data_IF_637365006039
#
_entry.id   IF_637365006039
#
_cell.length_a   1.000
_cell.length_b   1.000
_cell.length_c   1.000
_cell.angle_alpha   90.00
_cell.angle_beta   90.00
_cell.angle_gamma   90.00
#
_symmetry.space_group_name_H-M   'P 1'
#
loop_
_entity.id
_entity.type
_entity.pdbx_description
1 polymer ?
#
# COMPACT_ATOMS: atom_id res chain seq x y z
N UNK A 1 -12.84 20.29 -3.87
CA UNK A 1 -13.96 19.20 -4.13
C UNK A 1 -13.87 18.19 -5.13
N UNK A 2 -13.37 18.84 -6.52
CA UNK A 2 -13.45 18.27 -7.46
C UNK A 2 -11.98 17.56 -7.56
N UNK A 3 -11.04 17.96 -7.34
CA UNK A 3 -9.36 17.33 -7.40
C UNK A 3 -9.53 16.48 -6.79
N UNK A 4 -10.17 16.79 -5.07
CA UNK A 4 -10.51 15.18 -4.23
C UNK A 4 -10.97 14.20 -4.33
N UNK A 5 -12.07 14.28 -5.30
CA UNK A 5 -12.86 13.24 -6.06
C UNK A 5 -11.99 12.69 -7.36
N UNK A 6 -11.46 13.04 -7.84
CA UNK A 6 -10.49 12.50 -8.97
C UNK A 6 -9.36 11.78 -8.61
N UNK A 7 -8.55 12.30 -7.53
CA UNK A 7 -7.93 11.50 -6.87
C UNK A 7 -8.28 10.02 -5.68
N UNK A 8 -9.27 10.06 -5.69
CA UNK A 8 -10.00 9.10 -4.61
C UNK A 8 -10.32 8.12 -6.25
N UNK A 9 -11.20 8.53 -7.01
CA UNK A 9 -10.88 7.67 -7.92
C UNK A 9 -10.21 7.28 -8.43
N UNK A 10 -8.73 7.74 -8.81
CA UNK A 10 -7.66 7.24 -9.33
C UNK A 10 -7.24 6.27 -8.60
N UNK A 11 -6.26 6.59 -7.29
CA UNK A 11 -5.94 5.80 -6.16
C UNK A 11 -7.11 4.40 -5.97
N UNK A 12 -8.14 4.30 -6.01
CA UNK A 12 -9.38 3.31 -5.80
C UNK A 12 -9.03 2.30 -6.96
N UNK A 13 -9.23 3.32 -8.58
CA UNK A 13 -8.27 2.70 -9.77
C UNK A 13 -7.22 1.56 -9.93
N UNK A 14 -6.46 1.81 -9.26
CA UNK A 14 -4.76 2.03 -9.13
C UNK A 14 -4.94 0.48 -8.26
N UNK A 15 -5.65 0.38 -7.34
CA UNK A 15 -5.45 -0.51 -6.19
C UNK A 15 -6.52 -1.89 -6.71
N UNK A 16 -7.62 -1.48 -7.19
CA UNK A 16 -8.22 -2.76 -7.83
C UNK A 16 -7.24 -3.67 -8.91
N UNK A 17 -7.22 -2.41 -10.04
CA UNK A 17 -6.48 -3.03 -10.82
C UNK A 17 -4.98 -3.64 -10.89
N UNK A 18 -4.45 -3.50 -10.11
CA UNK A 18 -2.86 -4.21 -9.41
C UNK A 18 -3.44 -5.05 -8.57
N UNK A 19 -4.13 -4.80 -7.68
CA UNK A 19 -4.85 -6.51 -7.31
C UNK A 19 -5.31 -7.36 -8.10
N UNK A 20 -5.83 -7.11 -8.76
CA UNK A 20 -6.01 -8.30 -9.92
C UNK A 20 -5.00 -8.82 -11.18
N UNK A 21 -3.80 -7.93 -10.83
CA UNK A 21 -2.75 -8.16 -11.60
C UNK A 21 -1.93 -9.41 -11.01
N UNK A 22 -1.65 -9.01 -9.64
CA UNK A 22 -0.88 -9.22 -8.48
C UNK A 22 -1.64 -11.07 -8.05
N UNK A 23 -3.24 -11.06 -7.73
CA UNK A 23 -3.96 -12.13 -8.19
C UNK A 23 -3.42 -12.98 -9.02
N UNK A 24 -3.33 -12.39 -10.63
CA UNK A 24 -3.44 -13.59 -11.60
C UNK A 24 -1.89 -13.52 -11.49
N UNK A 25 -0.49 -12.77 -11.62
CA UNK A 25 0.56 -13.01 -11.40
C UNK A 25 1.36 -14.09 -10.87
N UNK A 26 0.79 -14.33 -9.91
CA UNK A 26 0.96 -15.06 -8.57
C UNK A 26 0.53 -16.64 -8.80
N UNK A 27 0.50 -17.00 -9.72
CA UNK A 27 0.05 -18.52 -10.53
C UNK A 27 -1.37 -19.10 -9.77
N UNK A 28 -1.68 -18.10 -9.08
CA UNK A 28 -3.20 -18.98 -8.67
C UNK A 28 -4.82 -19.01 -9.47
N UNK A 29 -4.33 -20.03 -10.40
CA UNK A 29 -5.18 -20.47 -11.24
C UNK A 29 -6.33 -21.33 -10.47
N UNK A 30 -7.61 -20.06 -9.93
CA UNK A 30 -8.88 -20.93 -9.56
C UNK A 30 -8.72 -21.40 -8.29
N UNK A 31 -7.48 -21.48 -7.75
CA UNK A 31 -7.58 -22.30 -6.18
C UNK A 31 -7.37 -21.77 -5.20
N UNK A 32 -8.50 -20.32 -4.64
CA UNK A 32 -8.02 -19.64 -3.30
C UNK A 32 -7.95 -20.43 -1.98
N UNK A 33 -8.11 -21.86 -2.12
CA UNK A 33 -7.66 -22.62 -0.70
C UNK A 33 -6.10 -23.04 -0.74
N UNK A 34 -5.46 -22.60 -1.81
CA UNK A 34 -3.93 -22.69 -1.41
C UNK A 34 -3.36 -21.69 -1.06
N UNK A 35 -4.01 -20.65 -1.36
CA UNK A 35 -3.43 -19.15 -0.86
C UNK A 35 -4.28 -18.74 0.29
N UNK A 36 -5.58 -19.43 0.94
CA UNK A 36 -5.92 -19.12 2.65
C UNK A 36 -5.42 -20.31 3.00
N UNK A 37 -4.38 -21.25 2.53
CA UNK A 37 -3.71 -22.15 3.71
C UNK A 37 -4.19 -21.64 5.40
N UNK A 38 -5.42 -21.88 5.66
CA UNK A 38 -5.86 -21.58 7.17
C UNK A 38 -5.26 -22.06 8.33
N UNK A 39 -4.22 -23.05 8.00
CA UNK A 39 -2.88 -23.12 8.81
C UNK A 39 -1.99 -22.09 9.47
N UNK A 40 -2.66 -21.48 10.49
CA UNK A 40 -2.32 -20.31 11.14
C UNK A 40 -0.49 -20.44 11.45
N UNK A 41 0.39 -21.67 10.94
CA UNK A 41 1.60 -21.68 10.39
C UNK A 41 2.29 -21.30 9.59
N UNK A 42 1.10 -21.36 8.39
CA UNK A 42 1.32 -20.31 6.96
C UNK A 42 1.45 -19.12 7.03
N UNK A 43 0.83 -18.82 7.39
CA UNK A 43 0.59 -17.04 7.79
C UNK A 43 2.14 -16.55 8.09
N UNK A 44 2.41 -17.17 9.07
CA UNK A 44 3.91 -16.58 9.69
C UNK A 44 5.40 -16.87 8.71
N UNK A 45 5.67 -17.57 7.84
CA UNK A 45 6.12 -17.81 6.79
C UNK A 45 6.56 -16.66 5.94
N UNK A 46 7.47 -16.39 5.54
CA UNK A 46 7.97 -15.12 4.95
C UNK A 46 8.17 -14.99 3.82
N UNK A 47 7.87 -16.37 3.14
CA UNK A 47 7.42 -16.97 1.37
C UNK A 47 6.08 -16.06 1.25
N UNK A 48 5.53 -16.53 2.22
CA UNK A 48 3.84 -16.51 1.85
C UNK A 48 3.16 -15.13 2.20
N UNK A 49 4.03 -14.37 2.79
CA UNK A 49 3.93 -12.69 3.35
C UNK A 49 4.41 -12.25 1.87
N UNK A 50 5.75 -12.56 2.00
CA UNK A 50 6.37 -11.71 0.37
C UNK A 50 5.42 -12.12 -0.77
N UNK A 51 4.03 -12.88 -0.86
CA UNK A 51 3.53 -13.34 -2.23
C UNK A 51 2.47 -12.47 -1.90
N UNK A 52 1.79 -12.07 -0.84
CA UNK A 52 0.42 -11.44 -0.04
C UNK A 52 0.83 -10.26 -0.16
N UNK A 53 1.41 -9.27 0.02
CA UNK A 53 2.43 -8.21 0.70
C UNK A 53 2.06 -7.02 -0.67
N UNK A 54 1.90 -7.16 -2.21
CA UNK A 54 1.50 -6.38 -2.93
C UNK A 54 0.08 -6.56 -2.94
N UNK A 55 -0.03 -7.34 -2.86
CA UNK A 55 -2.04 -7.31 -2.98
C UNK A 55 -2.29 -6.83 -1.02
N UNK A 56 -1.98 -6.69 0.11
CA UNK A 56 -1.91 -5.98 1.04
C UNK A 56 -1.97 -4.45 1.07
N UNK A 57 -0.67 -4.28 0.08
CA UNK A 57 -0.49 -2.45 -0.17
C UNK A 57 -1.55 -2.25 -1.30
N UNK A 58 -2.29 -2.94 -2.25
CA UNK A 58 -3.12 -2.26 -3.28
C UNK A 58 -4.58 -2.23 -2.30
N UNK A 59 -4.81 -3.16 -0.88
CA UNK A 59 -6.17 -2.96 -0.36
C UNK A 59 -5.63 -1.53 0.48
N UNK A 60 -4.82 -1.04 0.93
CA UNK A 60 -4.72 0.03 1.94
C UNK A 60 -4.42 1.00 0.69
N UNK A 61 -3.94 0.87 -0.66
CA UNK A 61 -4.39 2.30 -1.50
C UNK A 61 -5.73 2.59 -1.81
N UNK A 62 -6.68 1.31 -2.37
CA UNK A 62 -8.21 1.13 -2.57
C UNK A 62 -8.67 1.86 -1.32
N UNK A 63 -8.25 1.39 0.12
CA UNK A 63 -8.99 1.82 1.25
C UNK A 63 -8.58 2.58 1.51
N UNK A 64 -7.59 4.01 1.44
CA UNK A 64 -7.23 5.18 1.37
C UNK A 64 -8.09 5.98 0.00
N UNK A 65 -7.93 5.49 -1.39
CA UNK A 65 -8.86 6.03 -2.07
C UNK A 65 -10.21 6.31 -1.72
N UNK A 66 -11.02 5.33 -1.14
CA UNK A 66 -12.99 5.25 -0.98
C UNK A 66 -12.60 6.13 -0.47
N UNK A 67 -11.98 6.16 0.95
CA UNK A 67 -12.23 6.81 1.95
C UNK A 67 -11.85 8.69 1.68
N UNK A 68 -11.25 8.60 0.75
CA UNK A 68 -11.06 10.33 0.34
C UNK A 68 -12.16 10.91 -0.11
N UNK A 69 -13.40 9.92 -0.76
CA UNK A 69 -14.45 10.05 -1.24
C UNK A 69 -15.68 10.34 -0.42
N UNK A 70 -15.33 9.39 0.53
CA UNK A 70 -16.82 9.09 1.51
C UNK A 70 -16.38 9.76 2.87
N UNK A 71 -15.36 9.88 3.39
CA UNK A 71 -14.76 10.33 4.63
C UNK A 71 -13.50 10.77 4.65
N UNK A 72 -13.42 12.44 3.98
CA UNK A 72 -11.83 12.34 3.81
C UNK A 72 -11.09 12.88 4.72
N UNK A 73 -11.57 13.15 6.15
CA UNK A 73 -10.78 13.48 7.28
C UNK A 73 -9.82 12.16 8.11
N UNK A 74 -10.81 10.93 7.68
CA UNK A 74 -10.21 9.59 8.04
C UNK A 74 -8.90 8.63 7.06
N UNK A 75 -8.92 9.39 5.70
CA UNK A 75 -8.30 9.06 4.96
C UNK A 75 -6.74 9.11 5.32
N UNK A 76 -6.56 10.58 5.44
CA UNK A 76 -4.86 10.56 5.79
C UNK A 76 -3.79 9.90 6.44
N UNK A 77 -4.23 9.45 7.84
CA UNK A 77 -3.40 7.95 7.82
C UNK A 77 -3.14 6.68 7.00
N UNK A 78 -4.38 6.40 6.37
CA UNK A 78 -4.02 4.95 5.50
C UNK A 78 -3.21 5.51 4.62
N UNK A 79 -3.45 6.83 3.89
CA UNK A 79 -2.51 7.18 2.67
C UNK A 79 -0.64 7.75 2.98
N UNK A 80 -0.78 7.86 4.21
CA UNK A 80 0.37 8.01 5.10
C UNK A 80 1.03 6.28 5.05
N UNK A 81 0.38 5.22 5.83
CA UNK A 81 0.34 4.02 5.55
C UNK A 81 1.04 3.42 4.47
N UNK A 82 -0.06 3.44 3.01
CA UNK A 82 0.76 3.33 2.26
C UNK A 82 2.08 4.26 1.48
N UNK A 83 1.90 5.43 1.96
CA UNK A 83 3.38 5.85 1.44
C UNK A 83 4.36 5.64 1.62
N UNK A 84 4.45 5.17 3.21
CA UNK A 84 5.78 5.20 4.20
C UNK A 84 5.96 3.17 3.35
N UNK A 85 5.09 2.63 3.48
CA UNK A 85 5.67 1.14 3.04
C UNK A 85 5.69 0.87 2.21
N UNK A 86 5.52 1.71 0.47
CA UNK A 86 5.88 1.74 -0.51
C UNK A 86 7.42 2.40 -0.70
N UNK A 87 7.52 3.80 0.07
CA UNK A 87 8.43 4.56 -0.35
C UNK A 87 9.93 3.49 0.43
N UNK A 88 9.55 3.00 1.42
CA UNK A 88 10.40 2.04 2.28
C UNK A 88 11.18 1.20 1.64
N UNK A 89 10.33 0.42 0.71
CA UNK A 89 10.47 -0.46 0.20
C UNK A 89 11.53 -0.49 -0.81
N UNK A 90 10.88 0.97 -2.19
CA UNK A 90 11.70 1.20 -2.77
C UNK A 90 13.28 1.45 -2.29
N UNK A 91 13.74 2.53 -1.06
CA UNK A 91 14.24 3.06 -0.68
C UNK A 91 15.51 1.76 -0.43
N UNK A 92 14.95 0.50 0.25
CA UNK A 92 15.55 -0.27 0.76
C UNK A 92 16.18 -1.10 -0.54
N UNK A 93 15.68 -1.17 -1.43
CA UNK A 93 15.62 -1.81 -2.57
C UNK A 93 16.97 -1.16 -3.41
N UNK A 94 16.96 0.76 -3.35
CA UNK A 94 17.93 0.81 -4.13
C UNK A 94 19.51 0.82 -3.09
N UNK A 95 19.36 0.98 -1.63
CA UNK A 95 20.37 0.23 -0.80
C UNK A 95 20.76 -0.93 -0.86
N UNK A 96 20.49 -1.30 -1.77
CA UNK A 96 20.85 -3.12 -2.02
C UNK A 96 19.74 -3.98 -1.10
N UNK A 97 19.29 -3.49 -0.23
CA UNK A 97 19.23 -4.67 1.19
C UNK A 97 17.57 -5.18 0.98
N UNK A 98 16.71 -5.13 0.37
CA UNK A 98 15.80 -5.92 -0.33
C UNK A 98 15.68 -5.70 -1.76
N UNK A 99 15.01 -7.38 -2.79
CA UNK A 99 15.04 -6.56 -4.18
C UNK A 99 13.48 -6.88 -4.62
N UNK A 100 12.67 -6.25 -5.68
CA UNK A 100 11.96 -5.66 -5.89
C UNK A 100 11.67 -6.60 -7.08
N UNK A 101 10.74 -7.73 -6.78
CA UNK A 101 10.28 -8.65 -8.04
C UNK A 101 9.74 -7.95 -9.08
N UNK A 102 8.81 -6.55 -9.09
CA UNK A 102 7.69 -6.20 -10.18
C UNK A 102 8.42 -5.70 -11.17
N UNK A 103 8.25 -5.67 -12.42
CA UNK A 103 8.55 -5.03 -13.47
C UNK A 103 8.67 -2.91 -13.14
N UNK A 104 9.66 -2.48 -13.89
CA UNK A 104 10.06 -1.61 -13.57
C UNK A 104 8.89 -0.32 -13.75
N UNK A 105 7.62 -0.81 -14.49
CA UNK A 105 6.65 -0.09 -14.68
C UNK A 105 5.39 0.29 -13.30
N UNK A 106 5.30 -0.82 -12.62
CA UNK A 106 4.91 -1.02 -11.64
C UNK A 106 5.28 -0.27 -10.67
N UNK A 107 7.00 -0.20 -10.44
CA UNK A 107 7.33 0.46 -9.09
C UNK A 107 7.27 1.50 -9.66
N UNK A 108 7.41 2.13 -10.91
CA UNK A 108 7.40 3.87 -10.90
C UNK A 108 5.65 4.45 -10.65
N UNK A 109 4.87 3.57 -10.85
CA UNK A 109 3.81 3.91 -10.77
C UNK A 109 3.15 4.05 -9.15
N UNK A 110 3.80 2.98 -8.35
CA UNK A 110 3.66 3.07 -6.99
C UNK A 110 4.14 4.13 -6.35
N UNK A 111 5.72 4.47 -6.91
CA UNK A 111 6.43 5.27 -6.36
C UNK A 111 5.84 6.75 -6.26
N UNK A 112 5.07 7.26 -7.69
CA UNK A 112 4.52 8.27 -7.96
C UNK A 112 3.04 8.88 -6.98
N UNK A 113 2.76 7.19 -6.82
CA UNK A 113 0.97 7.14 -6.14
C UNK A 113 1.53 7.23 -4.34
N UNK A 114 2.85 7.20 -4.21
CA UNK A 114 3.42 7.07 -2.79
C UNK A 114 3.75 8.36 -2.06
N UNK A 115 4.38 9.42 -3.17
CA UNK A 115 5.01 10.44 -2.56
C UNK A 115 3.12 11.69 -3.14
N UNK A 116 2.42 11.37 -3.98
CA UNK A 116 1.17 11.79 -3.90
C UNK A 116 0.49 11.78 -2.99
N UNK A 117 0.16 10.31 -2.45
CA UNK A 117 -0.75 9.95 -0.93
C UNK A 117 0.38 10.55 0.49
N UNK A 118 1.33 10.33 0.59
CA UNK A 118 2.44 11.17 1.39
C UNK A 118 1.71 13.09 1.31
N UNK A 119 1.78 13.37 0.25
CA UNK A 119 1.74 15.30 -0.01
C UNK A 119 0.22 15.05 0.73
N UNK A 120 -0.51 14.64 0.07
CA UNK A 120 -2.22 14.67 0.34
C UNK A 120 -2.26 14.12 1.99
N UNK A 121 -1.50 13.73 2.43
CA UNK A 121 -1.32 13.24 3.83
C UNK A 121 -1.30 14.57 4.79
N UNK A 122 -0.11 14.76 4.86
CA UNK A 122 0.85 15.99 4.99
C UNK A 122 0.28 17.20 4.87
N UNK A 123 -0.61 17.23 3.46
CA UNK A 123 -1.11 18.88 3.07
C UNK A 123 -2.40 19.14 3.11
N UNK A 124 -2.86 20.61 3.58
CA UNK A 124 -3.89 20.92 3.55
C UNK A 124 -4.42 21.58 2.14
N UNK A 125 -3.73 20.70 1.09
CA UNK A 125 -4.17 21.14 -0.37
C UNK A 125 -5.89 20.80 -0.99
N UNK A 126 -6.34 19.83 0.22
CA UNK A 126 -8.00 19.74 -0.32
C UNK A 126 -9.07 19.45 0.77
N UNK A 127 -8.71 20.50 1.57
CA UNK A 127 -9.86 21.26 2.73
C UNK A 127 -9.66 19.87 3.38
N UNK A 128 -8.46 18.96 4.14
CA UNK A 128 -8.35 18.12 4.68
C UNK A 128 -8.02 18.27 5.98
N UNK A 129 -8.09 17.88 7.02
CA UNK A 129 -7.45 18.07 8.40
C UNK A 129 -6.12 17.65 8.30
N UNK A 130 -4.96 17.99 8.45
CA UNK A 130 -3.79 17.71 8.44
C UNK A 130 -3.15 16.49 9.44
N UNK A 131 -2.59 15.52 8.61
CA UNK A 131 -2.52 14.56 9.87
C UNK A 131 -1.66 15.40 10.90
N UNK A 132 -1.92 14.68 12.59
CA UNK A 132 -1.38 14.72 13.48
C UNK A 132 -0.47 14.14 13.40
N UNK A 133 0.68 15.23 14.06
CA UNK A 133 2.07 14.78 14.08
C UNK A 133 1.84 13.24 14.94
N UNK A 134 0.89 12.99 15.73
CA UNK A 134 0.62 10.99 16.85
C UNK A 134 0.38 9.86 15.37
N UNK A 135 -0.78 10.55 14.79
CA UNK A 135 -1.27 10.04 13.56
C UNK A 135 -0.10 9.54 12.09
N UNK A 136 0.98 10.43 12.31
CA UNK A 136 1.93 10.35 11.27
C UNK A 136 3.05 9.56 11.91
N UNK A 137 3.27 9.55 12.99
CA UNK A 137 4.16 8.68 13.60
C UNK A 137 3.26 7.30 13.66
N UNK A 138 2.27 6.80 13.82
CA UNK A 138 1.44 5.85 13.71
C UNK A 138 1.72 5.00 12.70
N UNK A 139 1.29 5.84 11.55
CA UNK A 139 1.42 5.42 10.37
C UNK A 139 2.65 5.40 9.58
N UNK A 140 3.95 6.01 10.03
CA UNK A 140 5.29 5.43 9.78
C UNK A 140 5.42 4.40 10.41
N UNK A 141 5.36 4.23 11.75
CA UNK A 141 5.53 2.69 12.35
C UNK A 141 5.04 1.85 11.75
N UNK A 142 3.44 1.95 11.43
CA UNK A 142 2.73 1.09 10.40
C UNK A 142 3.42 0.15 9.41
N UNK A 143 3.88 1.44 8.89
CA UNK A 143 4.25 1.07 7.38
C UNK A 143 5.86 0.60 7.60
N UNK A 144 6.59 0.70 8.52
CA UNK A 144 7.93 -0.16 8.40
C UNK A 144 7.82 -1.42 9.26
N UNK A 145 6.32 -1.47 10.42
CA UNK A 145 6.55 -2.65 10.54
C UNK A 145 5.79 -3.69 9.34
N UNK A 146 5.33 -3.41 8.32
CA UNK A 146 4.86 -3.95 7.36
C UNK A 146 6.29 -4.38 6.54
N UNK A 147 7.28 -3.75 6.10
CA UNK A 147 8.13 -3.70 5.37
C UNK A 147 9.01 -4.55 5.82
N UNK A 148 8.90 -4.23 7.57
CA UNK A 148 10.18 -4.93 8.36
C UNK A 148 9.67 -6.73 8.47
N UNK A 149 8.53 -6.56 8.48
CA UNK A 149 8.04 -8.07 8.68
C UNK A 149 8.34 -9.08 7.22
N UNK A 150 8.15 -8.30 6.19
CA UNK A 150 8.49 -9.08 4.13
C UNK A 150 9.62 -8.85 5.23
N UNK A 151 11.06 -8.67 5.53
CA UNK A 151 12.20 -8.23 5.30
C UNK A 151 12.98 -9.29 5.81
N UNK A 152 12.60 -9.58 7.08
CA UNK A 152 13.29 -10.07 8.35
C UNK A 152 12.91 -11.21 9.05
N UNK A 153 11.45 -11.56 8.78
CA UNK A 153 10.61 -12.21 9.73
C UNK A 153 10.94 -13.92 9.10
#
# INVERSE_FOLDING_TARGET
MTARKIIGIAFSSIGILFSIIFLFESGINTNLKEYFDFSFKSYFSLSYFNQILPLIICLILLYGGILLLVKPTKSNPILAVFGFAVLEEIVLSWFGITSINFPTYIVVIFFSSALLALWIAYSDTINQKHLSLKEGVSSLILGTTITAFSNWL
#
